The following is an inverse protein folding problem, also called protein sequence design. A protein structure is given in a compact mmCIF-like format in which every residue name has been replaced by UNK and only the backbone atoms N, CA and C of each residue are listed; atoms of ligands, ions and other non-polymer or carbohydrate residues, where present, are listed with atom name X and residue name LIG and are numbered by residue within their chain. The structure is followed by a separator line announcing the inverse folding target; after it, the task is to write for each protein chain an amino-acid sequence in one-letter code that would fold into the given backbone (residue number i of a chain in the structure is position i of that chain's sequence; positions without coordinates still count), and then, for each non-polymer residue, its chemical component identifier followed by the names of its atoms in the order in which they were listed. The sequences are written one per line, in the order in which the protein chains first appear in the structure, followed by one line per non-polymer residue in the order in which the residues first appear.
data_IF_467879352039
#
_entry.id   IF_467879352039
#
_cell.length_a   1.000
_cell.length_b   1.000
_cell.length_c   1.000
_cell.angle_alpha   90.00
_cell.angle_beta   90.00
_cell.angle_gamma   90.00
#
_symmetry.space_group_name_H-M   'P 1'
#
loop_
_entity.id
_entity.type
_entity.pdbx_description
1 polymer ?
#
# COMPACT_ATOMS: atom_id res chain seq x y z
N UNK A 1 -47.96 -34.80 -7.89
CA UNK A 1 -46.43 -35.44 -7.38
C UNK A 1 -45.44 -34.58 -8.06
N UNK A 2 -44.79 -33.39 -8.54
CA UNK A 2 -44.37 -32.16 -7.99
C UNK A 2 -43.16 -32.34 -8.04
N UNK A 3 -42.36 -31.41 -9.56
CA UNK A 3 -41.43 -30.82 -9.10
C UNK A 3 -39.91 -31.12 -8.35
N UNK A 4 -39.14 -30.95 -9.42
CA UNK A 4 -37.71 -29.58 -9.83
C UNK A 4 -36.47 -29.92 -8.49
N UNK A 5 -35.12 -29.94 -8.82
CA UNK A 5 -34.23 -29.06 -9.16
C UNK A 5 -32.80 -29.23 -10.14
N UNK A 6 -33.17 -28.74 -11.38
CA UNK A 6 -32.11 -28.51 -12.18
C UNK A 6 -31.24 -27.25 -11.29
N UNK A 7 -30.09 -27.16 -11.24
CA UNK A 7 -29.14 -26.46 -12.54
C UNK A 7 -27.45 -25.95 -12.00
N UNK A 8 -26.49 -25.98 -12.60
CA UNK A 8 -25.38 -24.88 -12.15
C UNK A 8 -23.99 -25.05 -12.53
N UNK A 9 -24.16 -25.98 -13.18
CA UNK A 9 -21.94 -25.95 -14.20
C UNK A 9 -22.25 -24.65 -14.94
N UNK A 10 -21.75 -23.75 -14.74
CA UNK A 10 -21.22 -22.35 -15.77
C UNK A 10 -20.63 -23.34 -16.24
N UNK A 11 -21.23 -23.50 -17.50
CA UNK A 11 -20.14 -23.30 -18.75
C UNK A 11 -19.68 -22.41 -19.47
N UNK A 12 -18.32 -22.00 -19.39
CA UNK A 12 -17.89 -20.33 -19.64
C UNK A 12 -17.68 -20.35 -21.45
N UNK A 13 -18.78 -19.89 -22.38
CA UNK A 13 -18.80 -19.97 -23.28
C UNK A 13 -18.07 -19.50 -24.05
N UNK A 14 -17.09 -20.21 -24.63
CA UNK A 14 -15.72 -19.60 -25.10
C UNK A 14 -16.01 -19.26 -26.61
N UNK A 15 -16.34 -17.66 -27.06
CA UNK A 15 -16.14 -17.56 -28.21
C UNK A 15 -15.35 -17.74 -29.44
N UNK A 16 -14.68 -18.56 -29.48
CA UNK A 16 -13.50 -18.89 -30.63
C UNK A 16 -14.29 -18.38 -32.02
N UNK A 17 -13.72 -17.24 -32.35
CA UNK A 17 -13.72 -16.54 -34.14
C UNK A 17 -12.44 -16.54 -34.78
N UNK A 18 -12.93 -17.93 -35.10
CA UNK A 18 -11.72 -18.99 -36.27
C UNK A 18 -12.23 -17.90 -37.84
N UNK A 19 -11.46 -16.73 -37.80
CA UNK A 19 -11.53 -16.80 -39.54
C UNK A 19 -10.36 -16.25 -39.51
N UNK A 20 -10.22 -17.31 -41.40
CA UNK A 20 -9.35 -16.86 -42.03
C UNK A 20 -9.41 -15.84 -43.22
N UNK A 21 -8.24 -15.15 -43.37
CA UNK A 21 -8.32 -14.22 -44.13
C UNK A 21 -6.94 -13.93 -44.67
N UNK A 22 -5.97 -14.24 -45.39
CA UNK A 22 -5.46 -13.64 -46.83
C UNK A 22 -4.55 -12.78 -46.29
N UNK A 23 -3.73 -12.85 -46.95
CA UNK A 23 -2.77 -12.20 -48.32
C UNK A 23 -2.49 -10.50 -48.03
N UNK A 24 -1.26 -10.18 -48.35
CA UNK A 24 -0.25 -9.10 -48.74
C UNK A 24 -1.03 -8.88 -49.77
N UNK A 25 -1.79 -7.39 -49.27
CA UNK A 25 -1.52 -6.02 -50.46
C UNK A 25 -2.66 -5.20 -49.75
N UNK A 26 -1.89 -3.70 -49.25
CA UNK A 26 -2.31 -2.24 -50.05
C UNK A 26 -3.89 -2.02 -49.65
N UNK A 27 -3.78 -1.09 -48.85
CA UNK A 27 -4.63 0.33 -48.95
C UNK A 27 -6.33 -0.35 -48.53
N UNK A 28 -6.60 -0.09 -47.62
CA UNK A 28 -8.43 0.55 -47.31
C UNK A 28 -8.70 0.60 -45.87
N UNK A 29 -8.70 1.93 -45.82
CA UNK A 29 -9.23 1.58 -44.24
C UNK A 29 -10.54 0.78 -44.06
N UNK A 30 -10.15 0.12 -43.26
CA UNK A 30 -11.12 -0.56 -42.08
C UNK A 30 -10.56 -0.84 -40.85
N UNK A 31 -11.22 -1.07 -39.67
CA UNK A 31 -11.73 -1.15 -38.46
C UNK A 31 -10.05 -1.21 -37.74
N UNK A 32 -10.44 0.03 -36.79
CA UNK A 32 -9.02 0.66 -35.36
C UNK A 32 -9.27 -0.71 -34.73
N UNK A 33 -8.24 -1.77 -34.09
CA UNK A 33 -7.52 -2.48 -33.69
C UNK A 33 -9.10 -3.48 -33.22
N UNK A 34 -8.66 -4.65 -33.61
CA UNK A 34 -9.78 -6.00 -32.62
C UNK A 34 -9.54 -6.70 -31.22
N UNK A 35 -10.59 -5.61 -30.62
CA UNK A 35 -10.80 -5.90 -29.12
C UNK A 35 -11.31 -7.02 -29.19
N UNK A 36 -10.81 -8.39 -28.64
CA UNK A 36 -11.09 -9.29 -28.67
C UNK A 36 -11.37 -9.52 -27.22
N UNK A 37 -12.65 -10.57 -26.55
CA UNK A 37 -12.88 -10.80 -25.48
C UNK A 37 -11.79 -11.99 -25.06
N UNK A 38 -11.05 -11.67 -24.83
CA UNK A 38 -9.49 -12.46 -24.01
C UNK A 38 -9.09 -13.18 -25.22
N UNK A 39 -7.40 -13.99 -25.05
CA UNK A 39 -7.19 -14.75 -25.20
C UNK A 39 -7.36 -15.82 -24.83
N UNK A 40 -7.03 -17.33 -25.19
CA UNK A 40 -6.91 -18.64 -25.49
C UNK A 40 -5.40 -18.87 -24.22
N UNK A 41 -5.24 -19.46 -23.11
CA UNK A 41 -4.05 -19.62 -21.91
C UNK A 41 -2.95 -19.88 -23.54
N UNK A 42 -3.22 -21.10 -24.57
CA UNK A 42 -2.38 -21.41 -25.05
C UNK A 42 -2.15 -20.64 -26.26
N UNK A 43 -2.70 -19.56 -26.51
CA UNK A 43 -2.32 -18.23 -27.13
C UNK A 43 -1.35 -17.25 -25.97
N UNK A 44 -1.62 -16.99 -25.03
CA UNK A 44 -0.73 -16.95 -23.91
C UNK A 44 0.66 -17.54 -23.43
N UNK A 45 0.48 -18.86 -23.45
CA UNK A 45 1.81 -19.28 -23.34
C UNK A 45 2.81 -19.30 -24.57
N UNK A 46 2.44 -18.92 -25.59
CA UNK A 46 3.03 -18.65 -26.85
C UNK A 46 3.93 -16.93 -26.86
N UNK A 47 3.58 -16.14 -25.87
CA UNK A 47 3.77 -14.75 -25.65
C UNK A 47 5.15 -15.22 -25.33
N UNK A 48 6.47 -14.65 -25.77
CA UNK A 48 7.68 -14.60 -25.96
C UNK A 48 8.45 -13.21 -25.61
N UNK A 49 9.87 -13.14 -24.94
CA UNK A 49 9.96 -11.71 -24.62
C UNK A 49 11.60 -11.90 -24.57
N UNK A 50 12.32 -11.22 -25.31
CA UNK A 50 13.84 -11.11 -25.20
C UNK A 50 14.36 -9.75 -24.40
N UNK A 51 14.77 -9.85 -23.50
CA UNK A 51 15.69 -8.84 -22.59
C UNK A 51 16.95 -8.78 -22.78
N UNK A 52 17.40 -6.95 -22.90
CA UNK A 52 18.88 -6.90 -22.69
C UNK A 52 19.10 -6.85 -21.62
N UNK A 53 18.43 -7.18 -20.12
CA UNK A 53 18.86 -7.25 -18.72
C UNK A 53 18.41 -8.53 -17.67
N UNK A 54 19.01 -8.85 -17.24
CA UNK A 54 18.37 -9.77 -16.01
C UNK A 54 17.29 -9.10 -15.56
N UNK A 55 16.70 -9.66 -14.19
CA UNK A 55 16.59 -8.66 -13.10
C UNK A 55 17.14 -8.16 -12.31
N UNK A 56 16.77 -6.77 -12.19
CA UNK A 56 17.96 -5.45 -11.78
C UNK A 56 17.39 -5.22 -10.39
N UNK A 57 18.16 -4.56 -9.61
CA UNK A 57 17.47 -4.42 -8.66
C UNK A 57 16.89 -2.80 -8.47
N UNK A 58 15.97 -2.06 -8.07
CA UNK A 58 14.78 -1.22 -9.09
C UNK A 58 15.23 0.16 -7.22
N UNK A 59 15.03 1.59 -7.70
CA UNK A 59 14.48 2.15 -6.31
C UNK A 59 13.81 2.67 -7.01
N UNK A 60 12.34 2.80 -6.88
CA UNK A 60 11.40 3.65 -7.33
C UNK A 60 10.80 5.16 -6.55
N UNK A 61 10.59 5.66 -7.21
CA UNK A 61 10.15 7.25 -5.80
C UNK A 61 8.81 7.01 -5.79
N UNK A 62 9.07 7.38 -4.46
CA UNK A 62 7.29 7.72 -3.62
C UNK A 62 6.08 9.16 -4.17
N UNK A 63 7.24 9.86 -4.72
CA UNK A 63 6.93 11.05 -5.52
C UNK A 63 5.47 10.38 -6.53
N UNK A 64 5.77 9.07 -7.48
CA UNK A 64 4.63 8.86 -7.95
C UNK A 64 4.39 7.39 -8.11
N UNK A 65 3.02 7.04 -8.09
CA UNK A 65 2.44 5.53 -7.75
C UNK A 65 3.30 4.69 -8.62
N UNK A 66 2.81 4.95 -10.22
CA UNK A 66 2.91 4.33 -11.08
C UNK A 66 4.33 3.36 -11.12
N UNK A 67 5.24 4.28 -10.72
CA UNK A 67 6.50 4.02 -10.81
C UNK A 67 7.12 2.51 -10.47
N UNK A 68 6.44 1.84 -9.07
CA UNK A 68 6.65 0.66 -8.55
C UNK A 68 5.98 -0.11 -9.81
N UNK A 69 5.06 0.16 -10.43
CA UNK A 69 4.19 -0.71 -11.06
C UNK A 69 4.95 -0.90 -12.64
N UNK A 70 5.75 -0.14 -12.71
CA UNK A 70 6.67 0.00 -14.10
C UNK A 70 7.74 -0.52 -13.75
N UNK A 71 8.38 -0.81 -12.80
CA UNK A 71 9.82 -1.02 -12.09
C UNK A 71 9.94 -2.63 -11.67
N UNK A 72 8.38 -3.15 -11.45
CA UNK A 72 7.92 -4.41 -10.94
C UNK A 72 8.50 -5.60 -11.99
N UNK A 73 8.02 -5.55 -13.39
CA UNK A 73 8.61 -6.47 -14.12
C UNK A 73 10.32 -6.31 -14.40
N UNK A 74 10.51 -5.18 -14.34
CA UNK A 74 11.91 -4.99 -14.24
C UNK A 74 12.74 -6.11 -12.90
N UNK A 75 12.26 -6.23 -11.62
CA UNK A 75 13.31 -5.95 -10.21
C UNK A 75 12.67 -7.80 -10.09
N UNK A 76 11.09 -8.26 -10.84
CA UNK A 76 11.25 -9.93 -10.65
C UNK A 76 10.03 -10.32 -12.11
N UNK A 77 10.70 -11.02 -12.78
CA UNK A 77 10.45 -12.07 -13.64
C UNK A 77 10.33 -13.23 -14.13
N UNK A 78 9.88 -14.10 -14.62
CA UNK A 78 9.73 -15.44 -15.07
C UNK A 78 9.89 -15.76 -16.34
N UNK A 79 11.47 -16.69 -16.29
CA UNK A 79 11.76 -17.05 -17.93
C UNK A 79 11.14 -18.50 -18.12
N UNK A 80 10.51 -19.03 -18.71
CA UNK A 80 9.73 -20.14 -18.24
C UNK A 80 9.24 -20.84 -16.95
N UNK A 81 10.06 -21.91 -16.25
CA UNK A 81 9.31 -22.15 -14.55
C UNK A 81 10.45 -21.11 -13.58
N UNK A 82 11.56 -20.37 -14.54
CA UNK A 82 12.26 -20.21 -13.36
C UNK A 82 12.51 -18.58 -13.11
N UNK A 83 12.18 -18.17 -11.80
CA UNK A 83 11.59 -16.96 -10.96
C UNK A 83 13.41 -16.02 -11.42
N UNK A 84 13.24 -15.14 -11.55
CA UNK A 84 14.59 -13.73 -11.45
C UNK A 84 13.99 -12.77 -10.94
N UNK A 85 14.62 -12.90 -9.81
CA UNK A 85 14.31 -12.14 -8.66
C UNK A 85 15.45 -10.44 -8.53
N UNK A 86 15.29 -9.60 -8.02
CA UNK A 86 15.77 -8.52 -7.34
C UNK A 86 15.13 -7.21 -6.67
N UNK A 87 15.20 -7.19 -6.02
CA UNK A 87 14.88 -5.86 -4.91
C UNK A 87 13.97 -4.70 -5.42
N UNK A 88 13.23 -4.48 -5.23
CA UNK A 88 12.38 -2.77 -5.63
C UNK A 88 12.06 -2.31 -3.80
N UNK A 89 12.66 -1.19 -4.35
CA UNK A 89 12.34 -0.45 -2.87
C UNK A 89 11.97 1.36 -3.18
N UNK A 90 10.52 1.39 -2.55
CA UNK A 90 10.11 2.96 -2.96
C UNK A 90 10.48 3.13 -1.69
N UNK A 91 11.29 4.48 -2.44
CA UNK A 91 12.14 5.71 -1.56
C UNK A 91 11.70 6.68 -1.83
N UNK A 92 11.68 7.61 -0.69
CA UNK A 92 11.31 9.59 -0.99
C UNK A 92 13.17 9.96 -0.79
N UNK A 93 13.80 9.87 -2.29
CA UNK A 93 14.98 10.34 -2.30
C UNK A 93 15.84 11.35 -1.80
N UNK A 94 14.71 12.66 -1.04
CA UNK A 94 15.25 13.35 -0.31
C UNK A 94 15.49 12.97 0.86
N UNK A 95 14.65 12.42 1.64
CA UNK A 95 14.13 11.97 3.21
C UNK A 95 14.06 10.23 3.15
N UNK A 96 14.88 9.41 2.90
CA UNK A 96 14.77 8.11 2.82
C UNK A 96 14.16 7.53 4.08
N UNK A 97 13.05 6.33 4.21
CA UNK A 97 12.73 5.85 5.61
C UNK A 97 13.91 5.13 6.34
N UNK A 98 14.04 5.23 7.33
CA UNK A 98 14.87 4.04 8.40
C UNK A 98 14.45 2.87 7.61
N UNK A 99 13.88 2.33 7.31
CA UNK A 99 13.80 1.06 6.85
C UNK A 99 14.25 0.49 5.28
N UNK A 100 14.62 2.13 4.15
CA UNK A 100 15.07 1.71 3.16
C UNK A 100 16.80 1.50 3.73
N UNK A 101 16.97 3.21 4.05
CA UNK A 101 18.61 2.97 4.55
C UNK A 101 18.98 1.70 5.18
N UNK A 102 18.59 1.04 6.16
CA UNK A 102 18.63 -0.29 7.11
C UNK A 102 18.89 -1.09 6.05
N UNK A 103 17.96 -1.66 4.92
CA UNK A 103 18.22 -2.58 4.05
C UNK A 103 19.47 -1.97 3.10
N UNK A 104 19.50 -0.69 2.64
CA UNK A 104 20.65 -0.35 2.22
C UNK A 104 22.09 -0.87 2.73
N UNK A 105 22.32 -0.63 3.95
CA UNK A 105 23.37 -0.60 4.57
C UNK A 105 23.46 -2.24 4.95
N UNK A 106 22.78 -3.06 5.32
CA UNK A 106 22.59 -4.35 5.36
C UNK A 106 22.88 -5.07 4.32
N UNK A 107 22.63 -4.70 3.16
CA UNK A 107 22.89 -5.35 1.66
C UNK A 107 23.62 -5.07 0.92
N UNK A 108 24.46 -4.14 1.49
CA UNK A 108 25.48 -3.37 0.22
C UNK A 108 24.35 -2.90 -0.98
N UNK A 109 23.52 -2.46 -0.95
CA UNK A 109 22.35 -2.72 -1.78
C UNK A 109 22.94 -1.00 -2.93
N UNK A 110 22.85 -1.58 -4.13
CA UNK A 110 22.93 -0.46 -5.38
C UNK A 110 21.84 -0.64 -6.77
N UNK A 111 21.47 0.28 -6.69
CA UNK A 111 20.75 0.38 -8.25
C UNK A 111 20.89 0.70 -9.40
N UNK A 112 21.15 -0.02 -10.30
CA UNK A 112 21.61 0.73 -11.88
C UNK A 112 20.12 1.45 -12.54
N UNK A 113 19.09 1.09 -12.00
CA UNK A 113 17.75 1.39 -12.24
C UNK A 113 16.65 2.44 -11.19
N UNK A 114 17.09 3.32 -11.30
CA UNK A 114 16.62 4.77 -10.76
C UNK A 114 15.11 5.43 -11.29
N UNK A 115 14.02 4.86 -10.64
CA UNK A 115 12.78 5.84 -11.16
C UNK A 115 12.65 7.26 -10.63
N UNK A 116 12.46 7.82 -10.96
CA UNK A 116 12.97 9.25 -10.17
C UNK A 116 12.59 10.65 -11.70
N UNK A 117 11.37 11.12 -11.33
CA UNK A 117 11.16 12.49 -12.16
C UNK A 117 10.85 11.69 -14.00
N UNK A 118 9.76 12.67 -14.45
CA UNK A 118 9.03 12.62 -15.18
C UNK A 118 7.69 12.14 -15.38
N UNK A 119 7.02 11.62 -16.20
CA UNK A 119 5.68 11.45 -16.55
C UNK A 119 6.37 9.76 -16.62
N UNK A 120 4.53 9.07 -15.66
CA UNK A 120 4.77 7.61 -15.72
C UNK A 120 4.54 7.51 -17.27
N UNK A 121 4.06 7.97 -18.60
CA UNK A 121 4.38 7.67 -19.82
C UNK A 121 5.45 7.59 -20.02
N UNK A 122 6.17 9.03 -19.71
CA UNK A 122 7.97 9.03 -20.20
C UNK A 122 9.02 7.84 -19.58
N UNK A 123 8.86 7.21 -18.62
CA UNK A 123 9.27 7.23 -17.75
C UNK A 123 8.84 5.01 -18.13
N UNK A 124 7.87 4.68 -18.39
CA UNK A 124 7.36 3.71 -18.67
C UNK A 124 7.98 3.01 -20.21
N UNK A 125 8.06 4.11 -21.02
CA UNK A 125 8.91 4.38 -22.36
C UNK A 125 9.97 3.90 -22.36
N UNK A 126 10.77 4.71 -21.83
CA UNK A 126 12.44 4.32 -21.43
C UNK A 126 12.69 3.31 -20.80
N UNK A 127 12.41 3.25 -19.99
CA UNK A 127 12.47 1.47 -19.11
C UNK A 127 12.05 0.45 -20.23
N UNK A 128 11.15 0.72 -20.56
CA UNK A 128 10.41 -0.77 -21.80
C UNK A 128 11.69 -0.78 -22.99
N UNK A 129 12.19 0.27 -23.35
CA UNK A 129 13.35 0.17 -24.39
C UNK A 129 14.22 0.12 -23.72
N UNK A 130 14.59 0.13 -22.79
CA UNK A 130 16.04 0.18 -22.19
C UNK A 130 16.59 -1.74 -21.47
N UNK A 131 15.18 -2.05 -21.16
CA UNK A 131 15.29 -3.34 -20.93
C UNK A 131 14.73 -5.04 -21.56
N UNK A 132 13.82 -4.44 -22.64
CA UNK A 132 13.73 -5.40 -23.77
C UNK A 132 14.00 -5.01 -24.92
N UNK A 133 14.36 -6.19 -25.91
CA UNK A 133 14.30 -6.01 -26.89
C UNK A 133 13.27 -6.03 -28.17
N UNK A 134 12.43 -7.04 -27.51
CA UNK A 134 11.27 -7.37 -27.92
C UNK A 134 10.85 -8.01 -26.83
N UNK A 135 9.03 -7.96 -27.11
CA UNK A 135 8.40 -8.66 -26.27
C UNK A 135 6.79 -8.46 -27.12
N UNK A 136 5.84 -9.54 -27.36
CA UNK A 136 5.27 -10.13 -28.05
C UNK A 136 4.16 -9.84 -27.25
N UNK A 137 3.56 -8.96 -25.83
CA UNK A 137 3.15 -8.62 -25.15
C UNK A 137 3.35 -7.59 -24.57
N UNK A 138 2.30 -6.97 -23.77
CA UNK A 138 2.33 -5.69 -23.02
C UNK A 138 1.38 -5.67 -22.03
N UNK A 139 1.35 -5.13 -20.61
CA UNK A 139 0.76 -4.52 -19.67
C UNK A 139 0.01 -3.04 -19.99
N UNK A 140 -0.51 -3.17 -20.51
CA UNK A 140 -0.73 -1.44 -21.31
C UNK A 140 -2.06 -0.39 -19.72
N UNK A 141 -1.66 0.63 -19.18
CA UNK A 141 -2.42 1.62 -18.19
C UNK A 141 -2.60 2.51 -18.43
N UNK A 142 -3.98 2.99 -18.34
CA UNK A 142 -4.37 4.34 -18.46
C UNK A 142 -3.74 5.05 -16.94
N UNK A 143 -2.98 6.39 -17.87
CA UNK A 143 -2.70 7.35 -16.51
C UNK A 143 -3.64 8.31 -15.56
N UNK A 144 -4.73 6.97 -15.02
CA UNK A 144 -5.72 7.69 -14.56
C UNK A 144 -6.06 6.59 -13.15
N UNK A 145 -6.49 7.30 -11.95
CA UNK A 145 -7.10 6.38 -11.17
C UNK A 145 -7.33 5.11 -11.23
N UNK A 146 -8.67 4.97 -12.24
CA UNK A 146 -8.95 3.68 -12.55
C UNK A 146 -8.31 3.15 -12.94
N UNK A 147 -6.77 3.39 -13.93
CA UNK A 147 -6.15 2.42 -14.78
C UNK A 147 -5.10 2.09 -13.66
N UNK A 148 -4.80 2.88 -12.82
CA UNK A 148 -4.11 2.48 -11.28
C UNK A 148 -4.19 1.33 -10.43
N UNK A 149 -5.51 1.29 -10.53
CA UNK A 149 -6.47 0.44 -9.04
C UNK A 149 -6.56 -0.96 -10.06
N UNK A 150 -6.55 -1.14 -11.08
CA UNK A 150 -6.75 -1.82 -12.30
C UNK A 150 -5.27 -2.31 -12.53
N UNK A 151 -4.00 -1.62 -12.50
CA UNK A 151 -2.68 -1.85 -12.64
C UNK A 151 -1.85 -2.74 -11.69
N UNK A 152 -2.29 -2.20 -10.38
CA UNK A 152 -1.86 -2.84 -9.34
C UNK A 152 -2.12 -4.11 -9.16
N UNK A 153 -3.56 -4.59 -9.47
CA UNK A 153 -4.08 -5.76 -9.61
C UNK A 153 -3.27 -6.67 -10.84
N UNK A 154 -2.79 -5.99 -11.90
CA UNK A 154 -2.68 -6.66 -13.38
C UNK A 154 -1.07 -6.68 -13.81
N UNK A 155 -0.16 -6.11 -12.70
CA UNK A 155 0.83 -5.93 -12.73
C UNK A 155 1.60 -7.07 -12.42
N UNK A 156 1.46 -8.33 -11.67
CA UNK A 156 1.97 -9.58 -11.83
C UNK A 156 1.83 -10.22 -13.04
N UNK A 157 0.49 -9.78 -14.08
CA UNK A 157 0.70 -10.98 -15.16
C UNK A 157 2.30 -10.43 -16.17
N UNK A 158 2.34 -9.32 -15.79
CA UNK A 158 3.84 -8.55 -16.52
C UNK A 158 4.71 -9.63 -16.01
N UNK A 159 5.05 -9.44 -14.82
CA UNK A 159 6.09 -10.56 -14.43
C UNK A 159 5.92 -11.89 -14.66
N UNK A 160 4.80 -13.06 -14.90
CA UNK A 160 5.11 -13.94 -15.66
C UNK A 160 5.34 -13.90 -16.53
N UNK A 161 4.74 -13.43 -17.33
CA UNK A 161 4.61 -13.18 -19.03
C UNK A 161 6.37 -12.40 -19.49
N UNK A 162 7.19 -12.02 -18.06
CA UNK A 162 8.58 -10.86 -18.76
C UNK A 162 8.02 -10.45 -19.95
N UNK A 163 6.84 -9.12 -19.50
CA UNK A 163 6.50 -8.64 -20.29
C UNK A 163 6.60 -6.77 -19.99
N UNK A 164 6.87 -5.82 -20.77
CA UNK A 164 6.89 -4.53 -20.19
C UNK A 164 5.13 -3.96 -19.50
N UNK A 165 5.70 -3.03 -18.30
CA UNK A 165 4.47 -2.44 -17.94
C UNK A 165 4.51 -0.79 -18.68
N UNK A 166 3.64 -0.33 -19.77
CA UNK A 166 3.41 1.08 -20.19
C UNK A 166 2.36 1.50 -19.42
N UNK A 167 2.40 2.99 -19.38
CA UNK A 167 1.74 3.72 -18.38
C UNK A 167 1.42 4.72 -19.71
N UNK A 168 -0.17 5.21 -20.16
CA UNK A 168 -0.30 6.42 -21.06
C UNK A 168 -2.04 6.76 -20.98
N UNK A 169 -1.90 7.91 -21.28
CA UNK A 169 -3.29 8.10 -21.68
C UNK A 169 -4.02 8.23 -23.20
N UNK A 170 -3.13 8.08 -23.87
CA UNK A 170 -3.12 8.22 -25.20
C UNK A 170 -2.51 6.67 -26.48
N UNK A 171 -2.39 5.93 -26.15
CA UNK A 171 -2.29 4.59 -27.18
C UNK A 171 -0.84 4.80 -28.46
N UNK A 172 -1.60 5.99 -29.13
CA UNK A 172 -1.26 6.96 -30.08
C UNK A 172 0.41 7.27 -29.62
N UNK A 173 0.23 7.69 -28.57
CA UNK A 173 1.39 8.33 -27.86
C UNK A 173 2.73 7.18 -27.59
N UNK A 174 2.06 6.06 -27.64
CA UNK A 174 3.38 4.87 -26.90
C UNK A 174 3.59 3.99 -28.25
N UNK A 175 2.83 4.45 -29.51
CA UNK A 175 2.78 3.21 -30.93
C UNK A 175 3.98 2.60 -31.39
N UNK A 176 4.70 3.68 -31.55
CA UNK A 176 5.93 3.75 -32.01
C UNK A 176 6.82 2.63 -31.48
N UNK A 177 6.77 2.94 -29.78
CA UNK A 177 7.41 1.96 -29.12
C UNK A 177 6.69 0.64 -28.86
N UNK A 178 5.63 0.41 -29.10
CA UNK A 178 5.12 -0.77 -28.94
C UNK A 178 5.59 -1.55 -30.56
N UNK A 179 5.18 -1.15 -31.12
CA UNK A 179 5.11 -1.62 -33.09
C UNK A 179 7.06 -1.96 -33.31
N UNK A 180 7.81 -0.91 -32.43
CA UNK A 180 9.41 -1.37 -32.39
C UNK A 180 9.59 -2.78 -31.59
N UNK A 181 9.02 -3.17 -30.25
CA UNK A 181 9.29 -3.83 -29.67
C UNK A 181 8.93 -5.04 -29.93
N UNK A 182 7.52 -5.01 -31.18
CA UNK A 182 7.01 -6.25 -32.10
C UNK A 182 5.78 -7.04 -31.07
N UNK A 183 5.24 -5.89 -30.22
CA UNK A 183 3.88 -6.25 -29.31
C UNK A 183 2.71 -6.84 -30.13
N UNK A 184 1.88 -7.80 -29.97
CA UNK A 184 0.97 -8.21 -30.08
C UNK A 184 -0.74 -8.57 -29.46
N UNK A 185 0.02 -8.78 -28.10
CA UNK A 185 -0.98 -9.03 -26.89
C UNK A 185 -0.36 -7.91 -26.22
N UNK A 186 -1.87 -7.17 -26.20
CA UNK A 186 -1.93 -6.03 -24.91
C UNK A 186 -3.01 -6.86 -23.89
N UNK A 187 -2.31 -6.24 -22.60
CA UNK A 187 -3.65 -6.20 -21.47
C UNK A 187 -3.67 -5.42 -20.68
N UNK A 188 -5.03 -4.93 -21.13
CA UNK A 188 -5.15 -3.51 -20.94
C UNK A 188 -6.40 -3.10 -19.51
N UNK A 189 -5.68 -1.89 -18.33
CA UNK A 189 -6.23 -1.66 -17.68
C UNK A 189 -6.64 -0.02 -17.81
N UNK A 190 -7.52 -0.12 -17.93
CA UNK A 190 -8.52 1.57 -17.74
C UNK A 190 -8.85 1.57 -19.53
N UNK A 191 -9.83 2.74 -19.73
CA UNK A 191 -10.20 3.33 -20.66
C UNK A 191 -9.88 3.71 -22.33
N UNK A 192 -8.76 3.15 -22.59
CA UNK A 192 -7.96 3.90 -23.68
C UNK A 192 -8.08 2.81 -24.59
N UNK A 193 -7.87 3.44 -26.12
CA UNK A 193 -7.48 2.52 -27.00
C UNK A 193 -6.57 1.07 -26.86
N UNK A 194 -6.90 0.25 -27.22
CA UNK A 194 -5.64 -0.81 -27.61
C UNK A 194 -4.81 -1.20 -28.27
N UNK A 195 -3.60 -1.60 -28.64
CA UNK A 195 -3.10 -2.19 -29.70
C UNK A 195 -3.10 -3.93 -30.28
N UNK A 196 -2.89 -3.66 -31.26
CA UNK A 196 -3.25 -5.19 -31.63
C UNK A 196 -4.70 -6.27 -31.15
N UNK A 197 -3.70 -7.22 -30.87
CA UNK A 197 -5.16 -7.90 -30.15
C UNK A 197 -5.31 -7.67 -28.60
N UNK A 198 -6.16 -7.19 -28.25
CA UNK A 198 -6.44 -6.47 -26.88
C UNK A 198 -7.20 -7.28 -25.73
N UNK A 199 -7.19 -7.62 -24.48
CA UNK A 199 -8.04 -8.09 -23.37
C UNK A 199 -7.93 -6.72 -22.67
N UNK A 200 -9.20 -6.04 -22.35
CA UNK A 200 -9.38 -5.16 -21.42
C UNK A 200 -10.23 -5.89 -20.02
N UNK A 201 -9.37 -5.13 -18.84
CA UNK A 201 -9.80 -5.87 -17.80
C UNK A 201 -11.01 -4.38 -17.48
N UNK A 202 -12.07 -5.22 -16.77
CA UNK A 202 -13.28 -3.89 -16.19
C UNK A 202 -12.92 -3.81 -14.78
N UNK A 203 -12.84 -4.85 -14.05
CA UNK A 203 -12.15 -5.10 -12.87
C UNK A 203 -11.14 -6.24 -11.70
N UNK A 204 -11.10 -5.69 -10.80
CA UNK A 204 -10.09 -6.26 -10.84
C UNK A 204 -10.57 -8.05 -9.94
N UNK A 205 -11.62 -8.38 -10.34
CA UNK A 205 -11.99 -10.18 -10.61
C UNK A 205 -11.94 -10.69 -11.52
N UNK A 206 -11.84 -10.12 -12.63
CA UNK A 206 -11.15 -10.35 -13.89
C UNK A 206 -9.80 -11.00 -13.93
N UNK A 207 -9.10 -9.83 -13.27
CA UNK A 207 -7.37 -9.94 -13.56
C UNK A 207 -7.39 -11.16 -12.39
N UNK A 208 -7.78 -11.03 -11.12
CA UNK A 208 -7.83 -12.17 -10.19
C UNK A 208 -7.80 -13.68 -10.94
N UNK A 209 -9.24 -13.47 -11.64
CA UNK A 209 -9.22 -15.24 -11.99
C UNK A 209 -8.59 -15.56 -13.28
N UNK A 210 -8.07 -14.37 -14.03
CA UNK A 210 -7.06 -14.21 -15.33
C UNK A 210 -5.42 -15.00 -14.36
N UNK A 211 -4.59 -14.33 -13.33
CA UNK A 211 -3.80 -14.56 -12.91
C UNK A 211 -3.67 -15.91 -12.06
N UNK A 212 -4.89 -16.85 -11.82
CA UNK A 212 -5.73 -18.04 -11.43
C UNK A 212 -4.86 -18.58 -12.65
N UNK A 213 -5.65 -19.07 -13.20
CA UNK A 213 -5.35 -19.48 -14.53
C UNK A 213 -4.29 -19.74 -15.08
N UNK A 214 -3.13 -18.53 -15.50
CA UNK A 214 -2.12 -18.25 -16.07
C UNK A 214 -1.24 -18.64 -14.93
N UNK A 215 -1.57 -18.75 -13.36
CA UNK A 215 -0.54 -19.30 -12.92
C UNK A 215 -0.86 -21.44 -12.73
N UNK A 216 -1.58 -21.55 -12.64
CA UNK A 216 -2.41 -22.42 -12.79
C UNK A 216 -1.35 -23.65 -13.98
N UNK A 217 -1.79 -22.68 -15.43
CA UNK A 217 -0.97 -23.12 -16.82
C UNK A 217 0.35 -23.21 -16.66
N UNK A 218 1.03 -22.69 -15.84
CA UNK A 218 2.74 -22.15 -15.96
C UNK A 218 3.35 -23.47 -14.98
N UNK A 219 2.48 -23.46 -13.66
CA UNK A 219 2.80 -23.80 -12.77
C UNK A 219 2.22 -25.08 -12.74
N UNK A 220 1.28 -25.90 -13.04
CA UNK A 220 0.57 -26.62 -12.84
C UNK A 220 -0.26 -26.78 -11.57
N UNK A 221 -0.17 -25.76 -10.88
CA UNK A 221 -1.62 -25.40 -9.70
C UNK A 221 -0.75 -24.51 -8.64
N UNK A 222 -1.98 -23.90 -8.00
CA UNK A 222 -1.38 -22.65 -7.49
C UNK A 222 -1.04 -23.46 -5.78
N UNK A 223 0.43 -23.68 -5.65
CA UNK A 223 0.88 -24.03 -4.62
C UNK A 223 1.12 -23.64 -2.72
N UNK A 224 0.32 -22.31 -2.94
CA UNK A 224 0.44 -21.49 -1.91
C UNK A 224 -0.54 -20.56 -1.78
N UNK A 225 -1.10 -20.32 -0.63
CA UNK A 225 -2.42 -19.63 -0.03
C UNK A 225 -1.50 -18.62 0.88
N UNK A 226 -1.03 -16.95 0.16
CA UNK A 226 -0.90 -16.04 1.22
C UNK A 226 -2.27 -15.87 2.17
N UNK A 227 -2.00 -15.72 3.48
CA UNK A 227 -2.93 -15.10 4.11
C UNK A 227 -2.10 -13.77 4.56
N UNK A 228 -3.14 -12.70 3.97
CA UNK A 228 -2.82 -11.36 4.68
C UNK A 228 -4.30 -11.33 5.65
N UNK A 229 -3.63 -10.66 6.72
CA UNK A 229 -4.85 -11.11 7.96
C UNK A 229 -6.05 -10.86 7.46
N UNK A 230 -7.54 -11.15 7.60
CA UNK A 230 -8.32 -11.01 6.83
C UNK A 230 -9.09 -9.84 7.58
N UNK A 231 -8.84 -9.58 8.68
CA UNK A 231 -9.17 -8.23 9.52
C UNK A 231 -8.45 -7.09 8.82
N UNK A 232 -6.86 -7.17 7.76
CA UNK A 232 -6.97 -6.44 6.92
C UNK A 232 -7.46 -5.83 5.93
N UNK A 233 -8.29 -6.29 4.93
CA UNK A 233 -9.37 -6.45 4.30
C UNK A 233 -10.10 -5.70 4.42
N UNK A 234 -10.73 -5.59 5.72
CA UNK A 234 -11.84 -4.67 5.66
C UNK A 234 -11.81 -3.80 7.26
N UNK A 235 -11.83 -2.44 7.04
CA UNK A 235 -11.75 -1.35 8.10
C UNK A 235 -13.08 -2.22 9.57
N UNK A 236 -12.84 -2.36 10.06
CA UNK A 236 -13.70 -2.69 11.42
C UNK A 236 -14.94 -1.31 11.52
N UNK A 237 -16.17 -1.80 11.42
CA UNK A 237 -17.53 -0.39 11.48
C UNK A 237 -17.45 -0.07 12.56
N UNK A 238 -17.23 1.46 12.82
CA UNK A 238 -17.20 2.56 14.04
C UNK A 238 -18.66 2.09 14.50
N UNK A 239 -19.17 1.35 15.67
CA UNK A 239 -20.66 1.00 16.04
C UNK A 239 -20.93 2.04 16.80
N UNK A 240 -20.29 3.40 17.51
CA UNK A 240 -20.10 4.56 17.94
C UNK A 240 -18.82 5.25 18.60
N UNK A 241 -19.27 6.64 18.71
CA UNK A 241 -17.48 7.30 19.01
C UNK A 241 -18.30 8.28 20.45
N UNK A 242 -16.97 8.04 21.43
CA UNK A 242 -17.47 8.95 22.41
C UNK A 242 -16.26 9.85 22.49
N UNK A 243 -16.26 11.18 22.72
CA UNK A 243 -15.71 12.27 23.34
C UNK A 243 -15.03 12.63 24.40
N UNK A 244 -14.22 12.95 24.94
CA UNK A 244 -14.23 13.46 26.26
C UNK A 244 -13.10 15.00 26.17
N UNK A 245 -13.27 16.21 26.80
CA UNK A 245 -12.28 16.85 26.82
C UNK A 245 -12.19 17.56 27.98
N UNK A 246 -10.49 17.54 28.51
CA UNK A 246 -10.07 17.85 29.45
C UNK A 246 -9.09 19.11 29.67
N UNK A 247 -9.22 19.93 30.42
CA UNK A 247 -8.16 20.83 30.20
C UNK A 247 -8.33 21.65 31.84
N UNK A 248 -6.90 21.65 32.23
CA UNK A 248 -6.46 22.41 33.44
C UNK A 248 -5.02 22.52 33.80
N UNK A 249 -4.73 22.51 34.69
CA UNK A 249 -3.08 22.88 35.28
C UNK A 249 -2.77 22.01 35.97
N UNK A 250 -1.24 21.44 35.85
CA UNK A 250 -0.39 20.58 36.60
C UNK A 250 0.59 21.07 37.15
N UNK A 251 0.99 21.09 39.02
CA UNK A 251 1.94 21.75 39.32
C UNK A 251 3.55 20.88 38.98
N UNK A 252 4.33 21.55 38.29
CA UNK A 252 5.25 20.95 37.80
C UNK A 252 6.27 20.14 39.32
N UNK A 253 6.91 19.16 38.48
CA UNK A 253 7.49 18.04 39.26
C UNK A 253 8.78 17.83 38.73
N UNK A 254 9.16 18.64 38.09
CA UNK A 254 11.07 19.54 38.13
C UNK A 254 11.64 19.52 39.57
N UNK A 255 12.77 18.48 39.72
CA UNK A 255 13.75 18.25 41.08
C UNK A 255 14.54 19.08 41.19
N UNK A 256 14.49 20.44 41.22
CA UNK A 256 15.45 20.94 42.12
C UNK A 256 15.11 22.23 43.20
N UNK A 257 16.46 22.11 44.10
CA UNK A 257 16.41 22.39 45.06
C UNK A 257 15.55 24.14 45.29
N UNK A 258 15.00 24.73 44.21
CA UNK A 258 14.31 25.62 44.72
C UNK A 258 12.71 25.42 44.17
N UNK A 259 12.39 23.84 43.84
CA UNK A 259 10.91 23.54 43.63
C UNK A 259 10.85 22.73 44.24
N UNK A 260 11.15 22.11 45.07
CA UNK A 260 10.94 21.03 46.05
C UNK A 260 9.20 21.22 46.69
N UNK A 261 8.85 22.32 46.93
CA UNK A 261 7.66 22.66 47.57
C UNK A 261 6.39 22.15 46.24
N UNK A 262 6.66 22.65 44.67
CA UNK A 262 5.86 22.77 43.88
C UNK A 262 6.07 21.16 43.35
N UNK A 263 7.19 20.68 43.58
CA UNK A 263 7.50 19.11 42.94
C UNK A 263 6.11 18.41 44.09
N UNK A 264 6.64 18.49 45.71
CA UNK A 264 5.72 17.59 46.30
C UNK A 264 4.46 17.69 46.28
N UNK A 265 4.02 19.13 45.82
CA UNK A 265 2.48 19.21 45.53
C UNK A 265 2.03 18.45 43.64
N UNK A 266 3.15 18.73 43.21
CA UNK A 266 2.59 18.31 41.59
C UNK A 266 2.67 16.39 41.88
N UNK A 267 3.67 15.78 43.21
CA UNK A 267 3.33 14.11 43.09
C UNK A 267 1.95 14.20 43.89
N UNK A 268 0.96 14.74 44.86
CA UNK A 268 0.36 14.58 45.85
C UNK A 268 -1.08 14.93 44.76
N UNK A 269 -0.79 15.89 43.94
CA UNK A 269 -2.25 16.59 43.25
C UNK A 269 -1.58 16.58 42.12
N UNK A 270 -2.05 15.13 41.49
CA UNK A 270 -1.88 15.36 39.55
C UNK A 270 -3.35 15.51 39.19
N UNK A 271 -3.51 15.40 38.06
CA UNK A 271 -4.14 15.78 37.01
C UNK A 271 -5.21 14.14 37.03
N UNK A 272 -5.91 14.33 37.53
CA UNK A 272 -6.95 12.95 37.16
C UNK A 272 -8.55 12.67 36.52
N UNK A 273 -8.06 12.15 35.34
CA UNK A 273 -9.63 12.18 34.38
C UNK A 273 -9.89 10.63 34.47
N UNK A 274 -11.22 10.08 34.05
CA UNK A 274 -11.48 8.81 33.51
C UNK A 274 -12.82 8.86 32.64
N UNK A 275 -12.46 7.56 31.93
CA UNK A 275 -13.74 7.22 31.27
C UNK A 275 -14.47 5.81 31.60
N UNK A 276 -15.20 5.26 31.01
CA UNK A 276 -15.97 3.81 30.89
C UNK A 276 -16.03 3.95 29.23
N UNK A 277 -15.64 2.02 29.37
CA UNK A 277 -15.70 1.65 27.85
C UNK A 277 -17.58 1.38 28.18
N UNK A 278 -18.44 1.82 27.02
CA UNK A 278 -20.07 1.10 26.97
C UNK A 278 -20.37 -0.32 27.21
N UNK A 279 -20.79 -0.69 27.86
CA UNK A 279 -21.25 -2.51 27.78
C UNK A 279 -21.39 -2.83 26.88
N UNK A 280 -21.49 -4.06 26.40
CA UNK A 280 -21.30 -5.03 24.94
C UNK A 280 -20.71 -4.42 23.92
N UNK A 281 -19.51 -3.31 24.45
CA UNK A 281 -18.15 -3.31 23.76
C UNK A 281 -17.23 -4.79 23.16
N UNK A 282 -16.96 -5.26 22.52
CA UNK A 282 -15.53 -6.68 22.07
C UNK A 282 -14.73 -5.88 22.13
N UNK A 283 -14.50 -4.61 21.34
CA UNK A 283 -13.06 -3.94 21.24
C UNK A 283 -13.42 -2.45 21.08
N UNK A 284 -12.44 -1.45 21.81
CA UNK A 284 -12.75 -0.37 21.63
C UNK A 284 -11.67 0.23 20.99
N UNK A 285 -11.46 0.84 20.18
CA UNK A 285 -9.78 1.83 19.73
C UNK A 285 -10.73 3.11 20.56
N UNK A 286 -9.17 3.73 21.67
CA UNK A 286 -9.32 4.42 22.51
C UNK A 286 -8.11 5.33 21.78
N UNK A 287 -8.70 6.64 21.92
CA UNK A 287 -7.20 7.65 20.68
C UNK A 287 -7.48 8.53 22.11
N UNK A 288 -6.07 8.94 22.17
CA UNK A 288 -5.70 10.36 23.62
C UNK A 288 -4.61 11.18 22.73
N UNK A 289 -5.18 12.53 23.35
CA UNK A 289 -4.25 13.77 22.36
C UNK A 289 -4.38 14.48 23.59
N UNK A 290 -2.91 14.38 23.95
CA UNK A 290 -1.88 15.43 25.03
C UNK A 290 -1.46 16.78 24.46
N UNK A 291 -1.67 17.54 25.47
CA UNK A 291 -0.54 18.90 24.68
C UNK A 291 -0.71 19.53 25.90
N UNK A 292 0.61 19.80 26.10
CA UNK A 292 0.90 21.17 26.74
C UNK A 292 0.74 22.45 26.45
N UNK A 293 0.14 23.01 27.55
CA UNK A 293 -0.55 24.74 27.18
C UNK A 293 0.41 25.71 27.08
N UNK A 294 2.05 24.89 27.95
CA UNK A 294 2.85 25.69 28.32
C UNK A 294 3.74 25.29 27.33
N UNK A 295 3.87 25.37 25.83
CA UNK A 295 4.64 25.53 25.13
C UNK A 295 6.03 26.31 25.15
N UNK A 296 5.85 26.81 25.79
CA UNK A 296 7.20 28.32 25.33
C UNK A 296 8.75 27.34 26.27
N UNK A 297 9.88 27.59 25.01
CA UNK A 297 10.84 27.26 25.87
C UNK A 297 11.22 25.22 26.40
N UNK A 298 10.57 24.58 25.76
CA UNK A 298 10.13 23.30 26.22
C UNK A 298 11.58 22.46 25.92
N UNK A 299 11.86 22.93 24.58
CA UNK A 299 13.37 22.35 24.15
C UNK A 299 14.26 22.40 25.19
N UNK A 300 14.22 23.70 25.55
CA UNK A 300 15.51 24.65 25.92
C UNK A 300 15.22 23.98 27.62
N UNK A 301 14.26 23.86 28.54
CA UNK A 301 14.06 23.51 29.35
C UNK A 301 13.97 21.95 29.89
N UNK A 302 13.48 21.25 28.73
CA UNK A 302 13.13 20.08 29.10
C UNK A 302 11.62 19.97 29.36
N UNK A 303 11.25 20.34 29.87
CA UNK A 303 10.03 20.10 30.23
C UNK A 303 8.98 19.59 29.34
N UNK A 304 7.69 18.71 30.37
CA UNK A 304 7.22 18.12 29.54
C UNK A 304 5.94 17.19 30.39
N UNK A 305 4.65 16.70 29.50
CA UNK A 305 3.92 16.03 30.77
C UNK A 305 4.02 15.08 30.18
N UNK A 306 3.78 13.95 31.53
CA UNK A 306 3.47 12.86 31.77
C UNK A 306 2.20 12.51 31.70
N UNK A 307 1.33 11.19 30.83
CA UNK A 307 0.11 10.38 30.90
C UNK A 307 0.78 9.07 31.43
N UNK A 308 -0.22 9.07 32.43
CA UNK A 308 -0.28 7.51 32.51
C UNK A 308 -1.70 6.42 32.89
N UNK A 309 -2.09 5.84 32.67
CA UNK A 309 -3.41 5.42 32.43
C UNK A 309 -3.66 4.10 32.26
N UNK A 310 -4.88 2.99 33.17
CA UNK A 310 -5.12 1.93 33.64
C UNK A 310 -6.36 1.58 34.39
N UNK A 311 -6.92 0.09 33.74
CA UNK A 311 -8.34 0.20 33.70
C UNK A 311 -8.25 0.18 35.90
N UNK A 312 -9.74 -0.40 35.89
CA UNK A 312 -10.21 -0.39 37.41
C UNK A 312 -10.56 -1.86 37.15
N UNK A 313 -9.75 -2.50 37.94
CA UNK A 313 -10.37 -3.88 37.80
C UNK A 313 -10.36 -4.76 39.10
N UNK A 314 -10.94 -5.52 39.73
CA UNK A 314 -11.25 -5.81 41.18
C UNK A 314 -10.27 -6.86 41.68
N UNK A 315 -10.19 -7.99 40.52
CA UNK A 315 -8.94 -8.92 40.89
C UNK A 315 -8.02 -8.71 40.81
N UNK A 316 -7.14 -7.37 40.48
CA UNK A 316 -5.87 -6.88 40.36
C UNK A 316 -5.24 -5.42 40.87
N UNK A 317 -4.33 -5.71 42.02
CA UNK A 317 -3.81 -4.72 42.97
C UNK A 317 -3.52 -3.54 41.87
N UNK A 318 -4.43 -1.83 42.33
CA UNK A 318 -4.17 -0.82 41.39
C UNK A 318 -2.71 -0.41 41.18
N UNK A 319 -1.79 -0.90 41.48
CA UNK A 319 0.02 -0.23 40.95
C UNK A 319 -0.06 -1.34 40.07
N UNK A 320 -0.24 -2.52 39.48
CA UNK A 320 -0.13 -3.58 38.38
C UNK A 320 -1.30 -2.87 37.38
N UNK A 321 -1.93 -2.46 37.23
CA UNK A 321 -3.29 -1.78 36.49
C UNK A 321 -3.07 -0.40 36.01
N UNK A 322 -1.86 0.16 37.17
CA UNK A 322 -2.22 1.82 36.40
C UNK A 322 -1.28 2.06 35.18
N UNK A 323 -0.64 1.64 34.41
CA UNK A 323 0.03 1.34 32.97
C UNK A 323 -0.35 0.55 32.23
N UNK A 324 -1.78 0.00 32.27
CA UNK A 324 -1.59 -1.02 31.29
C UNK A 324 -2.17 -0.76 29.98
N UNK A 325 -3.35 0.90 29.86
CA UNK A 325 -3.51 1.53 28.93
C UNK A 325 -2.30 2.35 28.38
N UNK A 326 -1.96 3.13 29.11
CA UNK A 326 -0.66 4.09 28.86
C UNK A 326 0.51 4.72 29.36
N UNK A 327 1.53 4.76 29.05
CA UNK A 327 2.68 5.35 30.02
C UNK A 327 3.39 6.07 29.06
N UNK A 328 3.05 7.37 28.84
CA UNK A 328 3.48 7.86 27.38
C UNK A 328 3.98 9.37 28.40
N UNK A 329 5.14 10.16 27.42
CA UNK A 329 5.08 11.94 27.44
C UNK A 329 4.90 12.45 26.24
N UNK A 330 4.81 13.94 26.51
CA UNK A 330 5.00 14.61 25.48
C UNK A 330 6.33 14.78 24.47
N UNK A 331 7.47 14.49 24.97
CA UNK A 331 8.32 13.87 24.73
C UNK A 331 9.08 12.75 23.59
N UNK A 332 7.82 11.69 24.00
CA UNK A 332 7.48 10.77 23.00
C UNK A 332 6.55 11.39 21.42
N UNK A 333 6.28 12.40 21.81
CA UNK A 333 5.28 12.92 20.58
C UNK A 333 6.05 13.60 19.56
N UNK A 334 5.19 14.02 18.72
CA UNK A 334 5.64 14.42 17.46
C UNK A 334 5.04 16.19 17.26
N UNK A 335 5.59 17.09 17.86
CA UNK A 335 5.33 18.38 17.83
C UNK A 335 5.39 19.36 17.09
N UNK A 336 4.66 20.40 17.18
CA UNK A 336 4.46 20.96 15.67
C UNK A 336 5.65 22.35 15.94
N UNK A 337 6.47 22.43 14.95
CA UNK A 337 7.19 23.18 15.06
C UNK A 337 7.22 24.73 14.46
N UNK A 338 7.79 25.53 14.12
CA UNK A 338 7.81 26.61 13.59
C UNK A 338 8.60 26.35 12.38
N UNK A 339 8.78 27.62 11.22
CA UNK A 339 9.56 27.22 10.49
C UNK A 339 11.35 27.56 10.36
N UNK A 340 11.86 28.27 11.84
CA UNK A 340 13.14 27.85 11.99
C UNK A 340 13.38 26.56 13.04
N UNK A 341 12.32 25.53 13.04
CA UNK A 341 12.58 24.50 13.46
C UNK A 341 12.32 24.33 15.10
N UNK A 342 11.91 25.50 15.66
CA UNK A 342 11.34 25.24 17.39
C UNK A 342 10.44 24.98 17.61
N UNK A 343 9.70 24.60 18.33
CA UNK A 343 8.79 23.26 19.33
C UNK A 343 7.90 24.67 19.49
N UNK A 344 6.35 25.08 18.94
CA UNK A 344 5.45 26.08 19.10
C UNK A 344 4.55 25.19 19.81
N UNK A 345 4.06 23.68 19.43
CA UNK A 345 2.89 23.04 20.40
C UNK A 345 3.67 21.39 20.58
N UNK A 346 4.16 21.43 21.62
CA UNK A 346 4.43 20.43 22.57
C UNK A 346 3.11 18.85 22.89
N UNK A 347 3.39 17.93 21.99
CA UNK A 347 2.00 17.05 22.20
C UNK A 347 2.43 15.53 21.98
N UNK A 348 1.64 15.40 22.68
CA UNK A 348 1.88 13.58 22.26
C UNK A 348 0.26 13.11 21.52
N UNK A 349 0.23 12.08 20.81
CA UNK A 349 -0.76 11.29 19.93
C UNK A 349 -0.66 10.06 20.50
N UNK A 350 -1.78 9.23 20.90
CA UNK A 350 -1.48 7.77 21.19
C UNK A 350 -3.03 7.17 21.20
N UNK A 351 -3.13 5.90 20.42
CA UNK A 351 -4.23 5.17 19.82
C UNK A 351 -3.26 3.79 20.77
N UNK A 352 -4.75 2.78 21.19
CA UNK A 352 -4.24 1.41 21.38
C UNK A 352 -6.06 0.86 21.02
N UNK A 353 -6.28 -0.51 20.85
CA UNK A 353 -7.00 -1.08 20.62
C UNK A 353 -7.63 -1.84 21.96
N UNK A 354 -8.60 -1.95 22.59
CA UNK A 354 -8.12 -2.59 24.16
C UNK A 354 -9.85 -3.92 23.60
N UNK A 355 -9.70 -4.98 23.98
CA UNK A 355 -10.14 -6.35 23.89
C UNK A 355 -10.61 -6.76 25.34
N UNK A 356 -12.02 -7.28 25.06
CA UNK A 356 -12.66 -7.82 26.12
C UNK A 356 -12.61 -6.91 27.34
N UNK A 357 -13.38 -5.35 27.58
CA UNK A 357 -13.21 -4.11 28.46
C UNK A 357 -14.25 -3.48 28.33
N UNK A 358 -15.61 -4.29 28.06
CA UNK A 358 -17.14 -3.63 28.25
C UNK A 358 -16.89 -3.13 29.48
N UNK A 359 -17.50 -2.12 29.61
CA UNK A 359 -18.51 -1.47 31.49
C UNK A 359 -16.78 -1.07 32.01
N UNK A 360 -15.45 -1.05 31.77
CA UNK A 360 -14.53 -1.15 32.34
C UNK A 360 -14.47 0.25 32.77
N UNK A 361 -14.10 0.81 33.48
CA UNK A 361 -13.72 2.05 33.95
C UNK A 361 -11.95 2.30 33.62
N UNK A 362 -11.59 2.98 33.22
CA UNK A 362 -10.09 3.61 33.12
C UNK A 362 -9.90 5.05 33.75
N UNK A 363 -8.82 4.83 34.62
CA UNK A 363 -8.05 6.35 35.00
C UNK A 363 -7.02 6.61 34.43
N UNK A 364 -7.15 8.28 34.34
CA UNK A 364 -5.85 8.94 33.59
C UNK A 364 -5.32 9.55 34.57
N UNK A 365 -4.14 9.64 34.79
CA UNK A 365 -2.91 10.44 35.58
C UNK A 365 -2.32 11.27 34.62
N UNK A 366 -2.16 12.88 34.53
CA UNK A 366 -1.53 13.62 34.01
C UNK A 366 -0.21 13.82 35.03
N UNK A 367 0.58 14.29 35.14
CA UNK A 367 1.82 15.03 35.57
C UNK A 367 2.66 16.04 34.85
N UNK A 368 3.18 16.89 35.01
CA UNK A 368 3.91 18.10 34.32
C UNK A 368 5.28 18.54 35.25
#
# INVERSE_FOLDING_TARGET
MKMNRKEGKILVLFAVVIMIGTAFSGCMGGPKFEEVKGFSMDAIGKISSERAMDATPVIASEENSFYALIGTPVAEYYSGNDSHVAPLLVENFSNPSRSVTRFEDMYSFSSDIKIVGGSPEEVSVDIAQKVWKKSDGVVLIEDSKEGYELGVSATPIASYLNIPVIVTNNTDNVRDVLDKLGVKYTFLCGNIEGHERTWRFTDEQQITNFLIDLVKDKFGGVKYITLANPMDAFMPKVLNTTSFHFKGTVDSVAILPSTLISTAKGFLEPGHHNFTIPEGYKYALVKIDLTNLNSEDVEDLGDYLTLSGGPRLEDLPPEQQMYELVQITTMAGVPERDSSGHIVKDKVHYETVLYDRDGVTFDLTVMG
#
